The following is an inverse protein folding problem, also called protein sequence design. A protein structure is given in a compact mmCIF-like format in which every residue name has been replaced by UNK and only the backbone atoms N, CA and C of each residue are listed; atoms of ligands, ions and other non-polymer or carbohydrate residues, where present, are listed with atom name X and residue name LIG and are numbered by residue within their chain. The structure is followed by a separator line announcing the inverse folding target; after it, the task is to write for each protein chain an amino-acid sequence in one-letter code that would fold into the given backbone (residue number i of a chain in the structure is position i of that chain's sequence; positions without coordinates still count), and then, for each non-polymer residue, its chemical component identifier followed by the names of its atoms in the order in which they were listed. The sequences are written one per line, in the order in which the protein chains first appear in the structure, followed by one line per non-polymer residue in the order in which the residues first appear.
data_IF_219241898532
#
_entry.id   IF_219241898532
#
_cell.length_a   1.000
_cell.length_b   1.000
_cell.length_c   1.000
_cell.angle_alpha   90.00
_cell.angle_beta   90.00
_cell.angle_gamma   90.00
#
_symmetry.space_group_name_H-M   'P 1'
#
loop_
_entity.id
_entity.type
_entity.pdbx_description
1 polymer ?
#
# COMPACT_ATOMS: atom_id res chain seq x y z
N UNK A 1 -14.85 18.16 7.60
CA UNK A 1 -13.63 17.52 7.20
C UNK A 1 -13.40 16.95 9.17
N UNK A 2 -13.31 15.24 9.08
CA UNK A 2 -12.71 15.11 10.20
C UNK A 2 -11.48 14.78 10.41
N UNK A 3 -10.34 15.18 11.13
CA UNK A 3 -8.81 14.80 10.72
C UNK A 3 -8.82 13.62 12.22
N UNK A 4 -8.17 12.40 11.64
CA UNK A 4 -8.03 11.47 12.41
C UNK A 4 -6.40 11.09 12.42
N UNK A 5 -5.88 11.47 13.27
CA UNK A 5 -3.94 11.56 13.59
C UNK A 5 -3.77 9.76 13.59
N UNK A 6 -3.41 9.41 11.94
CA UNK A 6 -2.28 8.24 12.20
C UNK A 6 -1.32 8.92 11.92
N UNK A 7 0.03 8.85 13.52
CA UNK A 7 1.15 9.45 13.44
C UNK A 7 2.26 8.72 12.53
N UNK A 8 2.61 9.12 11.60
CA UNK A 8 3.70 9.48 10.04
C UNK A 8 2.72 9.44 8.90
N UNK A 9 3.02 10.78 8.40
CA UNK A 9 2.61 11.04 6.99
C UNK A 9 1.23 10.65 6.64
N UNK A 10 0.42 11.74 6.61
CA UNK A 10 -1.06 11.56 6.34
C UNK A 10 -1.49 10.31 5.60
N UNK A 11 -2.46 9.25 6.45
CA UNK A 11 -3.43 8.46 6.22
C UNK A 11 -4.96 9.21 6.57
N UNK A 12 -5.53 9.59 5.66
CA UNK A 12 -6.66 10.59 5.51
C UNK A 12 -7.91 9.29 5.99
N UNK A 13 -8.80 9.59 6.51
CA UNK A 13 -9.95 8.56 5.96
C UNK A 13 -10.78 9.71 5.53
N UNK A 14 -11.10 9.00 4.11
CA UNK A 14 -12.05 9.38 2.86
C UNK A 14 -13.37 9.30 3.42
N UNK A 15 -14.18 10.21 3.61
CA UNK A 15 -15.94 10.33 4.22
C UNK A 15 -16.79 9.17 3.08
N UNK A 16 -15.22 8.09 2.36
CA UNK A 16 -16.27 6.73 1.98
C UNK A 16 -16.00 5.57 2.97
N UNK A 17 -15.12 6.12 4.31
CA UNK A 17 -14.02 4.80 4.87
C UNK A 17 -12.99 4.29 4.34
N UNK A 18 -12.41 5.10 3.38
CA UNK A 18 -11.10 4.53 2.30
C UNK A 18 -9.83 4.90 3.32
N UNK A 19 -9.00 4.57 3.77
CA UNK A 19 -7.60 5.04 4.36
C UNK A 19 -7.24 4.83 2.68
N UNK A 20 -6.51 5.60 2.43
CA UNK A 20 -5.34 6.46 1.29
C UNK A 20 -4.07 6.59 1.64
N UNK A 21 -3.36 5.16 0.92
CA UNK A 21 -1.69 4.81 1.05
C UNK A 21 -1.23 5.33 -0.82
N UNK A 22 -0.84 6.30 -0.68
CA UNK A 22 -0.10 6.87 -1.97
C UNK A 22 1.26 5.96 -2.22
N UNK A 23 1.68 5.30 -3.74
CA UNK A 23 2.83 4.20 -2.97
C UNK A 23 3.69 4.70 -5.24
N UNK A 24 4.40 5.93 -5.12
CA UNK A 24 4.81 6.30 -5.95
C UNK A 24 6.27 6.19 -5.96
N UNK A 25 6.12 5.20 -6.90
CA UNK A 25 8.01 5.04 -7.39
C UNK A 25 8.70 6.04 -8.21
N UNK A 26 9.96 6.13 -8.18
CA UNK A 26 10.45 7.32 -8.60
C UNK A 26 10.21 7.41 -10.16
N UNK A 27 10.40 5.76 -11.31
CA UNK A 27 10.24 5.38 -12.20
C UNK A 27 9.49 4.42 -12.31
N UNK A 28 8.62 4.77 -13.16
CA UNK A 28 7.57 3.51 -13.87
C UNK A 28 8.21 2.36 -14.55
N UNK A 29 8.27 1.24 -14.10
CA UNK A 29 8.63 -0.28 -14.55
C UNK A 29 10.21 -0.40 -14.16
N UNK A 30 10.86 0.37 -12.96
CA UNK A 30 11.70 0.19 -12.51
C UNK A 30 11.52 -0.74 -11.03
N UNK A 31 10.25 -1.78 -11.39
CA UNK A 31 9.75 -2.71 -10.16
C UNK A 31 10.30 -4.22 -10.98
N UNK A 32 11.10 -4.81 -10.15
CA UNK A 32 11.68 -5.83 -10.51
C UNK A 32 11.18 -7.34 -10.75
N UNK A 33 10.68 -7.26 -11.77
CA UNK A 33 9.80 -7.76 -11.95
C UNK A 33 9.41 -8.84 -13.57
N UNK A 34 10.88 -8.34 -14.24
CA UNK A 34 11.36 -9.65 -15.40
C UNK A 34 12.32 -10.37 -14.43
N UNK A 35 12.28 -11.51 -15.00
CA UNK A 35 13.36 -12.90 -14.83
C UNK A 35 14.57 -12.88 -14.92
N UNK A 36 14.51 -12.00 -15.99
CA UNK A 36 16.25 -11.07 -16.44
C UNK A 36 16.25 -10.38 -15.27
N UNK A 37 15.63 -9.01 -14.36
CA UNK A 37 15.60 -8.37 -13.75
C UNK A 37 16.06 -8.82 -12.10
N UNK A 38 15.39 -10.21 -11.73
CA UNK A 38 15.50 -10.56 -10.50
C UNK A 38 17.17 -11.64 -10.59
N UNK A 39 17.26 -12.27 -11.90
CA UNK A 39 18.79 -12.78 -12.46
C UNK A 39 19.71 -11.96 -12.70
N UNK A 40 19.70 -10.93 -13.18
CA UNK A 40 20.40 -9.69 -12.96
C UNK A 40 20.82 -8.94 -11.96
N UNK A 41 20.38 -8.72 -11.41
CA UNK A 41 20.07 -7.92 -9.57
C UNK A 41 20.14 -6.75 -10.25
N UNK A 42 19.46 -6.61 -11.27
CA UNK A 42 19.16 -4.79 -11.82
C UNK A 42 18.08 -4.55 -11.42
N UNK A 43 18.09 -3.73 -10.07
CA UNK A 43 17.50 -3.03 -9.40
C UNK A 43 17.45 -3.45 -8.37
N UNK A 44 18.31 -3.46 -6.87
CA UNK A 44 17.93 -3.59 -5.40
C UNK A 44 16.75 -3.09 -5.05
N UNK A 45 15.66 -3.33 -5.25
CA UNK A 45 14.57 -2.72 -4.24
C UNK A 45 14.31 -3.70 -3.20
N UNK A 46 14.63 -3.32 -1.47
CA UNK A 46 13.71 -4.23 -1.03
C UNK A 46 12.38 -4.50 -0.79
N UNK A 47 11.88 -5.28 -1.94
CA UNK A 47 10.18 -5.31 -1.92
C UNK A 47 9.93 -6.59 -0.62
N UNK A 48 10.53 -6.19 0.67
CA UNK A 48 9.91 -5.68 1.84
C UNK A 48 10.86 -4.84 2.58
N UNK A 49 10.23 -3.46 2.66
CA UNK A 49 10.88 -2.90 3.64
C UNK A 49 10.26 -3.22 4.90
N UNK A 50 10.70 -3.48 5.59
CA UNK A 50 10.18 -4.61 6.87
C UNK A 50 8.72 -3.12 7.41
N UNK A 51 9.31 -2.16 7.23
CA UNK A 51 8.10 -1.26 7.96
C UNK A 51 6.65 -1.64 7.09
N UNK A 52 6.37 -1.93 5.80
CA UNK A 52 5.70 -1.90 5.01
C UNK A 52 4.73 -3.18 5.79
N UNK A 53 4.93 -3.90 6.25
CA UNK A 53 4.37 -5.28 7.22
C UNK A 53 3.60 -4.44 8.27
N UNK A 54 4.39 -3.84 9.19
CA UNK A 54 4.20 -3.03 10.12
C UNK A 54 3.39 -1.76 9.73
N UNK A 55 3.24 -1.13 8.59
CA UNK A 55 2.04 0.07 8.34
C UNK A 55 0.96 -1.03 8.03
N UNK A 56 0.65 -2.06 7.19
CA UNK A 56 -0.54 -3.01 6.86
C UNK A 56 -1.08 -3.68 8.29
N UNK A 57 -0.14 -3.88 9.15
CA UNK A 57 -0.94 -3.97 10.49
C UNK A 57 -1.61 -3.01 10.87
N UNK A 58 -1.01 -1.85 10.69
CA UNK A 58 -1.69 -0.75 11.50
C UNK A 58 -3.24 -0.07 10.73
N UNK A 59 -2.80 -0.51 9.38
CA UNK A 59 -4.54 -0.19 8.84
C UNK A 59 -5.18 -1.50 9.48
N UNK A 60 -5.18 -2.62 9.32
CA UNK A 60 -5.64 -3.81 9.67
C UNK A 60 -6.73 -3.76 10.93
N UNK A 61 -5.73 -2.74 12.06
CA UNK A 61 -6.23 -2.65 13.69
C UNK A 61 -6.98 -1.10 13.06
N UNK A 62 -6.98 -0.49 12.19
CA UNK A 62 -7.95 0.88 11.92
C UNK A 62 -8.84 0.20 11.38
N UNK A 63 -8.97 -0.87 10.40
CA UNK A 63 -9.67 -0.71 9.99
C UNK A 63 -11.28 -2.01 10.83
N UNK A 64 -10.67 -2.97 11.89
CA UNK A 64 -11.63 -3.58 12.70
C UNK A 64 -11.85 -2.78 13.90
N UNK A 65 -11.68 -1.94 14.29
CA UNK A 65 -11.84 -0.85 15.26
C UNK A 65 -13.20 -0.06 15.12
N UNK A 66 -14.08 -0.66 15.35
CA UNK A 66 -15.91 -0.37 15.37
C UNK A 66 -15.71 1.01 15.62
N UNK A 67 -14.74 1.86 16.69
CA UNK A 67 -14.89 3.01 16.61
C UNK A 67 -14.59 3.97 15.96
N UNK A 68 -13.66 3.45 14.87
CA UNK A 68 -13.20 3.86 13.69
C UNK A 68 -14.36 3.92 12.22
N UNK A 69 -14.52 4.87 11.49
CA UNK A 69 -14.85 4.91 10.55
C UNK A 69 -14.29 4.36 9.21
N UNK A 70 -12.95 3.79 9.08
CA UNK A 70 -12.10 3.34 8.45
C UNK A 70 -12.79 1.23 8.04
N UNK A 71 -13.05 1.14 6.73
CA UNK A 71 -13.84 0.47 6.20
C UNK A 71 -12.76 -0.78 5.07
N UNK A 72 -11.95 0.08 4.70
CA UNK A 72 -11.03 -0.33 3.78
C UNK A 72 -9.44 0.32 3.24
N UNK A 73 -8.52 -0.21 2.86
CA UNK A 73 -7.20 0.19 2.45
C UNK A 73 -7.52 0.38 0.68
N UNK A 74 -7.26 1.68 0.52
CA UNK A 74 -6.89 1.88 -1.14
C UNK A 74 -5.33 2.11 -1.13
N UNK A 75 -5.09 1.46 -2.37
CA UNK A 75 -3.76 1.68 -2.41
C UNK A 75 -3.69 2.14 -4.06
N UNK A 76 -3.08 3.68 -3.96
CA UNK A 76 -2.75 4.05 -5.29
C UNK A 76 -1.49 3.69 -6.02
N UNK A 77 -1.02 3.12 -6.85
CA UNK A 77 0.07 3.37 -7.31
C UNK A 77 0.41 3.86 -8.63
N UNK A 78 1.48 4.96 -8.89
CA UNK A 78 1.86 5.37 -10.20
C UNK A 78 2.21 4.27 -11.37
N UNK A 79 2.73 2.84 -10.61
CA UNK A 79 3.45 2.11 -11.46
C UNK A 79 2.86 0.49 -11.52
N UNK A 80 2.13 0.63 -12.81
CA UNK A 80 1.01 -0.55 -13.14
C UNK A 80 1.37 -2.07 -13.03
N UNK A 81 3.17 -2.36 -12.84
CA UNK A 81 3.13 -3.18 -12.29
C UNK A 81 3.70 -3.48 -11.03
N UNK A 82 3.38 -2.78 -10.14
CA UNK A 82 3.23 -2.75 -8.61
C UNK A 82 1.95 -2.99 -7.93
N UNK A 83 1.07 -2.88 -8.77
CA UNK A 83 -0.72 -3.22 -8.57
C UNK A 83 -0.51 -4.53 -8.16
N UNK A 84 -0.34 -6.03 -8.83
CA UNK A 84 -0.33 -7.25 -8.23
C UNK A 84 0.85 -7.37 -6.72
N UNK A 85 1.69 -6.72 -6.50
CA UNK A 85 2.80 -6.62 -5.76
C UNK A 85 2.10 -5.91 -3.92
N UNK A 86 1.68 -4.72 -4.38
CA UNK A 86 0.30 -4.68 -3.40
C UNK A 86 -1.03 -5.33 -2.80
N UNK A 87 -1.49 -6.03 -4.07
CA UNK A 87 -2.61 -6.72 -4.21
C UNK A 87 -1.85 -7.88 -2.98
N UNK A 88 -0.85 -8.78 -3.36
CA UNK A 88 -0.44 -10.14 -2.72
C UNK A 88 -0.18 -9.54 -1.25
N UNK A 89 0.58 -8.44 -0.96
CA UNK A 89 0.95 -8.13 0.25
C UNK A 89 -0.39 -7.68 1.35
N UNK A 90 -1.06 -6.95 0.75
CA UNK A 90 -2.67 -6.61 1.33
C UNK A 90 -3.39 -8.21 1.77
N UNK A 91 -3.10 -8.89 1.09
CA UNK A 91 -3.94 -10.19 0.90
C UNK A 91 -3.26 -11.01 2.26
N UNK A 92 -1.99 -10.91 2.05
CA UNK A 92 -1.14 -12.05 3.30
C UNK A 92 -1.47 -11.76 4.28
N UNK A 93 -1.80 -10.15 4.46
CA UNK A 93 -1.59 -9.67 6.08
C UNK A 93 -3.24 -9.19 6.47
N UNK A 94 -3.97 -10.70 5.40
CA UNK A 94 -5.71 -10.00 5.43
C UNK A 94 -5.73 -8.61 5.61
N UNK A 95 -5.68 -7.68 5.13
CA UNK A 95 -6.25 -5.72 4.80
C UNK A 95 -7.27 -5.94 3.42
N UNK A 96 -8.39 -5.75 4.39
CA UNK A 96 -9.23 -5.59 2.82
C UNK A 96 -9.15 -4.36 2.34
N UNK A 97 -8.66 -4.21 1.20
CA UNK A 97 -7.93 -3.85 -0.12
C UNK A 97 -8.41 -3.43 -1.33
N UNK A 98 -8.13 -2.28 -1.85
CA UNK A 98 -8.58 -1.79 -3.29
C UNK A 98 -6.86 -0.91 -3.73
N UNK A 99 -6.35 -2.05 -4.33
CA UNK A 99 -5.35 -1.66 -5.09
C UNK A 99 -5.69 -1.08 -6.74
N UNK A 100 -5.23 0.40 -6.83
CA UNK A 100 -5.35 0.77 -8.50
C UNK A 100 -4.26 1.02 -8.71
N UNK A 101 -3.62 1.24 -10.10
CA UNK A 101 -2.76 2.40 -10.76
C UNK A 101 -4.14 3.43 -11.10
N UNK A 102 -3.11 4.68 -10.65
CA UNK A 102 -3.13 6.48 -10.63
C UNK A 102 -1.92 6.86 -11.26
N UNK A 103 -2.01 7.56 -12.57
CA UNK A 103 -1.42 7.99 -13.54
C UNK A 103 -0.40 9.15 -12.97
#
# INVERSE_FOLDING_TARGET
MLTVWAYGRTASVHPTGAIIDAKNVSRVGCSPRTLQGLQERALNTNLMLRGDTEKLIRYQKAIDNPDNHAQYLEVDTNDPSTVGYWQYLCASEHVKSNVRHVP
#
